data_IF_968770505129
#
_entry.id   IF_968770505129
#
_cell.length_a   1.000
_cell.length_b   1.000
_cell.length_c   1.000
_cell.angle_alpha   90.00
_cell.angle_beta   90.00
_cell.angle_gamma   90.00
#
_symmetry.space_group_name_H-M   'P 1'
#
loop_
_entity.id
_entity.type
_entity.pdbx_description
1 polymer ?
#
# COMPACT_ATOMS: atom_id res chain seq x y z
N UNK A 1 -15.60 -9.05 -19.06
CA UNK A 1 -14.57 -8.77 -20.09
C UNK A 1 -13.84 -9.51 -20.66
N UNK A 2 -13.30 -9.21 -21.87
CA UNK A 2 -12.77 -10.70 -22.99
C UNK A 2 -11.94 -11.54 -22.08
N UNK A 3 -12.13 -12.53 -22.10
CA UNK A 3 -10.81 -13.30 -21.63
C UNK A 3 -9.45 -13.24 -22.16
N UNK A 4 -9.35 -12.36 -23.21
CA UNK A 4 -8.05 -12.07 -23.88
C UNK A 4 -7.58 -10.96 -22.81
N UNK A 5 -8.70 -10.09 -22.06
CA UNK A 5 -8.38 -8.83 -21.65
C UNK A 5 -7.28 -9.15 -20.29
N UNK A 6 -7.97 -10.20 -19.69
CA UNK A 6 -7.52 -10.77 -18.66
C UNK A 6 -6.34 -11.42 -18.68
N UNK A 7 -6.20 -12.28 -19.35
CA UNK A 7 -4.60 -12.74 -19.74
C UNK A 7 -3.71 -11.75 -20.09
N UNK A 8 -4.03 -10.63 -20.51
CA UNK A 8 -2.84 -9.97 -20.78
C UNK A 8 -2.56 -8.97 -19.59
N UNK A 9 -3.60 -8.65 -18.38
CA UNK A 9 -3.44 -8.22 -17.31
C UNK A 9 -2.43 -8.49 -16.37
N UNK A 10 -3.11 -10.43 -16.62
CA UNK A 10 -2.40 -11.11 -15.31
C UNK A 10 -0.76 -11.10 -16.09
N UNK A 11 -1.20 -11.06 -17.46
CA UNK A 11 0.71 -11.01 -18.27
C UNK A 11 1.61 -9.57 -17.39
N UNK A 12 1.01 -8.51 -17.52
CA UNK A 12 1.65 -7.23 -16.82
C UNK A 12 1.67 -7.44 -15.47
N UNK A 13 1.07 -7.55 -15.01
CA UNK A 13 1.29 -8.00 -13.54
C UNK A 13 2.27 -8.87 -13.07
N UNK A 14 2.59 -10.41 -13.75
CA UNK A 14 3.39 -10.93 -13.59
C UNK A 14 4.64 -10.87 -14.22
N UNK A 15 4.93 -9.53 -15.19
CA UNK A 15 6.22 -9.17 -15.80
C UNK A 15 6.33 -7.82 -14.04
N UNK A 16 6.07 -7.56 -13.42
CA UNK A 16 6.62 -6.63 -12.76
C UNK A 16 6.89 -5.05 -13.36
N UNK A 17 5.60 -5.07 -14.35
CA UNK A 17 6.28 -4.12 -14.62
C UNK A 17 5.67 -2.59 -14.06
N UNK A 18 6.80 -1.69 -13.37
CA UNK A 18 6.70 -0.66 -12.82
C UNK A 18 5.92 0.36 -13.48
N UNK A 19 4.94 0.96 -13.48
CA UNK A 19 3.86 2.18 -14.03
C UNK A 19 4.56 3.49 -13.05
N UNK A 20 5.89 4.34 -13.79
CA UNK A 20 6.09 5.38 -12.98
C UNK A 20 4.70 6.59 -13.17
N UNK A 21 4.06 7.05 -13.02
CA UNK A 21 3.29 7.72 -13.06
C UNK A 21 3.76 9.58 -12.59
N UNK A 22 4.00 10.24 -14.16
CA UNK A 22 3.88 11.70 -14.07
C UNK A 22 2.93 12.11 -14.84
N UNK A 23 2.41 13.36 -14.02
CA UNK A 23 1.65 14.38 -14.73
C UNK A 23 0.47 13.74 -15.37
N UNK A 24 -0.33 13.02 -14.64
CA UNK A 24 -1.36 12.53 -15.20
C UNK A 24 -1.51 11.08 -16.64
N UNK A 25 -0.22 10.80 -16.92
CA UNK A 25 0.15 10.23 -18.32
C UNK A 25 0.48 9.04 -17.69
N UNK A 26 0.30 7.93 -18.81
CA UNK A 26 1.09 6.35 -18.12
C UNK A 26 2.31 5.98 -18.76
N UNK A 27 3.41 6.38 -18.25
CA UNK A 27 4.81 5.82 -19.25
C UNK A 27 5.49 4.68 -18.68
N UNK A 28 5.67 3.54 -20.09
CA UNK A 28 6.62 2.81 -20.20
C UNK A 28 8.22 2.80 -19.68
N UNK A 29 8.38 2.67 -18.27
CA UNK A 29 9.92 2.34 -18.19
C UNK A 29 10.85 2.12 -19.23
N UNK A 30 11.64 2.49 -20.51
CA UNK A 30 12.57 1.19 -20.69
C UNK A 30 13.43 1.50 -19.07
N UNK A 31 14.06 0.05 -19.16
CA UNK A 31 15.43 -0.20 -17.86
C UNK A 31 16.52 0.49 -18.11
N UNK A 32 17.41 1.96 -17.66
CA UNK A 32 18.34 2.21 -18.31
C UNK A 32 19.37 0.82 -18.30
N UNK A 33 20.39 1.36 -19.58
CA UNK A 33 21.27 0.64 -19.90
C UNK A 33 22.41 0.88 -18.71
N UNK A 34 22.49 -0.40 -18.14
CA UNK A 34 23.89 -0.80 -17.37
C UNK A 34 24.54 0.68 -17.36
N UNK A 35 24.92 1.22 -16.02
CA UNK A 35 25.50 1.74 -15.38
C UNK A 35 26.93 0.88 -14.26
N UNK A 36 27.98 0.46 -14.62
CA UNK A 36 29.02 -0.62 -14.19
C UNK A 36 29.32 0.04 -12.90
N UNK A 37 29.28 -1.04 -11.59
CA UNK A 37 29.88 -1.01 -10.33
C UNK A 37 31.00 -0.06 -10.25
N UNK A 38 31.09 1.32 -9.44
CA UNK A 38 32.68 1.61 -9.01
C UNK A 38 32.68 1.37 -7.63
N UNK A 39 33.81 0.80 -7.44
CA UNK A 39 34.32 0.13 -6.63
C UNK A 39 34.94 0.94 -5.30
N UNK A 40 33.88 1.03 -4.17
CA UNK A 40 34.12 1.15 -2.76
C UNK A 40 32.83 2.34 -1.96
N UNK A 41 32.25 1.73 -1.45
CA UNK A 41 31.38 2.12 -0.45
C UNK A 41 31.24 1.00 0.39
N UNK A 42 31.58 2.04 1.91
CA UNK A 42 31.47 0.57 3.12
C UNK A 42 29.97 -0.18 3.01
N UNK A 43 29.54 -1.52 3.05
CA UNK A 43 28.35 -1.86 3.41
C UNK A 43 27.62 -1.36 4.47
N UNK A 44 26.41 -1.25 4.67
CA UNK A 44 25.34 -1.11 5.10
C UNK A 44 25.06 -2.11 5.78
N UNK A 45 25.48 -2.26 7.54
CA UNK A 45 25.33 -3.49 8.51
C UNK A 45 23.57 -4.02 8.41
N UNK A 46 23.57 -4.71 7.40
CA UNK A 46 21.90 -5.27 7.20
C UNK A 46 21.45 -5.73 8.55
N UNK A 47 20.40 -5.41 9.19
CA UNK A 47 19.60 -5.86 10.14
C UNK A 47 18.84 -7.33 9.02
N UNK A 48 19.34 -8.62 9.70
CA UNK A 48 18.63 -9.82 9.49
C UNK A 48 17.44 -10.08 9.40
N UNK A 49 16.40 -9.65 9.04
CA UNK A 49 15.37 -9.85 9.06
C UNK A 49 14.91 -11.58 8.83
N UNK A 50 14.87 -12.34 10.03
CA UNK A 50 15.11 -13.77 9.92
C UNK A 50 13.46 -13.82 9.11
N UNK A 51 14.33 -15.09 8.00
CA UNK A 51 13.41 -15.72 7.34
C UNK A 51 12.08 -16.60 8.20
N UNK A 52 10.82 -15.80 8.70
CA UNK A 52 10.32 -16.71 9.05
C UNK A 52 8.96 -16.98 7.73
N UNK A 53 9.55 -18.74 7.69
CA UNK A 53 8.63 -19.00 6.38
C UNK A 53 7.25 -19.18 6.78
N UNK A 54 6.13 -17.97 6.01
CA UNK A 54 4.94 -18.49 6.13
C UNK A 54 4.52 -18.41 4.39
N UNK A 55 5.45 -18.74 3.61
CA UNK A 55 5.09 -18.83 1.99
C UNK A 55 3.89 -20.14 2.12
N UNK A 56 2.53 -19.70 2.90
CA UNK A 56 1.76 -20.25 1.96
C UNK A 56 1.51 -19.59 0.56
N UNK A 57 1.25 -19.74 -0.65
CA UNK A 57 1.36 -19.17 -1.51
C UNK A 57 0.06 -18.57 -1.48
N UNK A 58 -0.20 -17.18 -1.73
CA UNK A 58 -0.95 -16.22 -2.01
C UNK A 58 -2.04 -17.16 -2.90
N UNK A 59 -3.38 -17.63 -2.71
CA UNK A 59 -4.59 -18.30 -3.14
C UNK A 59 -4.91 -17.25 -3.86
N UNK A 60 -4.66 -16.85 -4.96
CA UNK A 60 -5.23 -15.91 -6.02
C UNK A 60 -6.58 -16.46 -6.36
N UNK A 61 -7.82 -15.60 -6.00
CA UNK A 61 -9.22 -16.54 -6.46
C UNK A 61 -9.94 -14.90 -7.53
N UNK A 62 -10.22 -15.81 -8.64
CA UNK A 62 -11.24 -14.66 -9.85
C UNK A 62 -12.63 -14.15 -8.87
N UNK A 63 -12.73 -13.74 -7.06
CA UNK A 63 -13.62 -13.23 -6.67
C UNK A 63 -12.56 -11.51 -6.60
N UNK A 64 -11.45 -12.42 -5.71
CA UNK A 64 -10.52 -10.90 -4.78
C UNK A 64 -9.68 -10.08 -6.61
N UNK A 65 -8.84 -11.57 -7.67
CA UNK A 65 -9.24 -10.25 -9.06
C UNK A 65 -10.29 -9.59 -9.44
N UNK A 66 -10.96 -9.72 -9.70
CA UNK A 66 -12.89 -8.71 -9.56
C UNK A 66 -12.74 -7.94 -9.01
N UNK A 67 -12.85 -8.16 -7.67
CA UNK A 67 -12.60 -6.69 -6.67
C UNK A 67 -11.05 -5.79 -6.51
N UNK A 68 -10.16 -6.32 -7.01
CA UNK A 68 -9.16 -5.55 -7.10
C UNK A 68 -9.67 -4.73 -8.28
N UNK A 69 -9.90 -5.20 -9.33
CA UNK A 69 -9.95 -4.56 -10.67
C UNK A 69 -10.94 -3.61 -10.27
N UNK A 70 -12.28 -3.74 -9.71
CA UNK A 70 -13.11 -2.73 -8.97
C UNK A 70 -12.70 -1.49 -8.41
N UNK A 71 -12.20 -1.55 -7.23
CA UNK A 71 -11.18 -0.77 -6.56
C UNK A 71 -10.04 0.00 -7.28
N UNK A 72 -9.29 -0.29 -8.23
CA UNK A 72 -8.55 0.05 -8.91
C UNK A 72 -8.96 1.51 -9.80
N UNK A 73 -10.11 1.14 -10.49
CA UNK A 73 -11.30 2.10 -11.12
C UNK A 73 -11.55 3.18 -10.11
N UNK A 74 -11.99 3.50 -8.40
CA UNK A 74 -12.58 4.13 -8.13
C UNK A 74 -11.37 4.62 -7.23
N UNK A 75 -10.27 4.15 -7.08
CA UNK A 75 -8.47 4.60 -6.12
C UNK A 75 -8.22 4.84 -7.16
N UNK A 76 -7.94 4.98 -8.63
CA UNK A 76 -7.09 6.53 -9.24
C UNK A 76 -8.17 7.68 -9.42
N UNK A 77 -9.76 7.38 -9.09
CA UNK A 77 -10.21 8.67 -9.22
C UNK A 77 -10.35 9.48 -7.96
N UNK A 78 -9.80 8.76 -6.88
CA UNK A 78 -10.15 9.53 -5.45
C UNK A 78 -8.89 10.10 -5.06
N UNK A 79 -8.00 8.50 -5.34
CA UNK A 79 -6.59 8.96 -4.79
C UNK A 79 -5.90 8.30 -5.65
N UNK A 80 -5.13 9.60 -6.81
CA UNK A 80 -4.88 9.61 -7.99
C UNK A 80 -3.01 9.11 -7.94
N UNK A 81 -3.14 9.29 -6.82
CA UNK A 81 -1.30 8.76 -6.45
C UNK A 81 -1.17 7.31 -5.82
N UNK A 82 -2.02 7.12 -5.53
CA UNK A 82 -1.87 5.33 -5.26
C UNK A 82 -1.88 4.61 -6.30
N UNK A 83 -0.94 3.55 -6.73
CA UNK A 83 -0.80 2.56 -7.34
C UNK A 83 -1.40 1.08 -6.56
N UNK A 84 -1.71 0.06 -7.40
CA UNK A 84 -1.47 -1.30 -6.82
C UNK A 84 -0.72 -2.12 -7.33
N UNK A 85 0.50 -2.83 -7.02
CA UNK A 85 1.29 -4.02 -7.44
C UNK A 85 1.17 -5.34 -6.03
N UNK A 86 1.98 -5.80 -6.47
CA UNK A 86 2.09 -6.94 -6.26
C UNK A 86 3.35 -7.38 -5.04
N UNK A 87 3.44 -8.07 -4.33
CA UNK A 87 4.96 -8.41 -3.19
C UNK A 87 5.04 -9.25 -4.18
N UNK A 88 6.91 -9.97 -4.03
CA UNK A 88 7.33 -11.52 -4.69
C UNK A 88 6.45 -12.67 -4.30
N UNK A 89 6.03 -12.30 -3.16
CA UNK A 89 4.88 -13.82 -2.74
C UNK A 89 3.39 -13.44 -3.78
N UNK A 90 3.19 -12.72 -4.38
CA UNK A 90 2.09 -12.44 -5.36
C UNK A 90 0.89 -12.14 -4.19
N UNK A 91 1.12 -11.44 -3.42
CA UNK A 91 0.47 -10.36 -2.49
C UNK A 91 0.08 -9.07 -3.11
N UNK A 92 -1.37 -8.79 -3.16
CA UNK A 92 -2.06 -7.50 -3.72
C UNK A 92 -1.20 -6.44 -2.33
N UNK A 93 -0.67 -5.37 -3.38
CA UNK A 93 -0.68 -4.28 -1.83
C UNK A 93 -1.00 -2.95 -2.68
N UNK A 94 -1.68 -1.77 -2.02
CA UNK A 94 -1.92 -0.32 -2.64
C UNK A 94 -0.34 0.28 -1.92
N UNK A 95 -0.32 1.56 -2.92
CA UNK A 95 1.15 2.32 -1.96
C UNK A 95 0.93 3.93 -2.70
N UNK A 96 1.07 4.85 -2.03
CA UNK A 96 1.08 5.94 -2.65
C UNK A 96 0.73 6.86 -1.58
N UNK A 97 0.60 8.30 -1.89
CA UNK A 97 1.07 8.98 -0.82
C UNK A 97 -0.11 10.40 -0.46
N UNK A 98 -0.21 10.06 0.58
CA UNK A 98 -1.19 11.15 1.74
C UNK A 98 -0.47 12.34 1.72
N UNK A 99 -1.18 13.74 1.37
CA UNK A 99 -1.10 15.00 1.88
C UNK A 99 0.24 15.51 1.16
N UNK A 100 0.83 16.33 1.40
CA UNK A 100 0.54 17.78 2.37
C UNK A 100 -1.02 18.66 2.16
N UNK A 101 -1.85 18.53 2.94
CA UNK A 101 -3.32 19.21 2.96
C UNK A 101 -3.70 20.06 3.65
N UNK A 102 -4.86 20.86 3.59
CA UNK A 102 -4.97 22.34 4.76
C UNK A 102 -4.69 21.68 5.91
N UNK A 103 -5.38 20.46 6.61
CA UNK A 103 -5.08 19.59 7.54
C UNK A 103 -4.23 18.64 8.14
N UNK A 104 -3.55 18.08 7.22
CA UNK A 104 -2.07 17.29 7.15
C UNK A 104 -0.88 18.33 6.88
N UNK A 105 -0.05 18.54 7.27
CA UNK A 105 0.88 19.38 7.44
C UNK A 105 2.13 18.29 6.89
N UNK A 106 2.58 17.63 6.84
CA UNK A 106 3.39 16.84 6.36
C UNK A 106 2.40 16.08 5.14
N UNK A 107 3.72 15.23 4.23
CA UNK A 107 3.41 14.05 2.84
C UNK A 107 3.56 12.50 3.87
N UNK A 108 2.83 11.79 3.99
CA UNK A 108 3.38 10.71 3.99
C UNK A 108 2.68 9.66 2.71
N UNK A 109 4.21 8.79 2.82
CA UNK A 109 4.37 7.21 1.70
C UNK A 109 3.98 6.73 2.94
N UNK A 110 2.26 5.72 2.10
CA UNK A 110 1.39 4.79 3.21
C UNK A 110 1.42 3.75 1.75
N UNK A 111 1.93 2.43 2.55
CA UNK A 111 1.14 1.27 1.69
C UNK A 111 0.32 0.33 2.73
N UNK A 112 -0.70 -0.66 1.61
CA UNK A 112 -1.98 -1.02 2.46
C UNK A 112 -1.81 -2.78 1.87
N UNK A 113 -1.24 -3.44 2.32
CA UNK A 113 -1.50 -5.50 2.51
C UNK A 113 -2.84 -5.39 1.87
N UNK A 114 -3.53 -5.85 1.29
CA UNK A 114 -4.64 -6.39 0.80
C UNK A 114 -4.65 -7.98 1.59
N UNK A 115 -5.34 -8.28 2.37
CA UNK A 115 -5.47 -9.92 2.85
C UNK A 115 -6.21 -11.05 1.46
N UNK A 116 -5.98 -12.26 1.23
CA UNK A 116 -6.73 -13.16 0.42
C UNK A 116 -8.15 -13.10 0.66
N UNK A 117 -8.47 -12.47 1.90
CA UNK A 117 -9.98 -12.52 1.80
C UNK A 117 -11.17 -11.33 1.89
N UNK A 118 -9.95 -10.35 0.91
CA UNK A 118 -10.26 -8.94 1.23
C UNK A 118 -11.83 -9.26 0.04
N UNK A 119 -12.70 -8.19 0.66
CA UNK A 119 -13.82 -8.27 0.21
C UNK A 119 -15.22 -8.74 0.45
N UNK A 120 -14.75 -9.69 1.54
CA UNK A 120 -15.31 -10.64 2.13
C UNK A 120 -15.40 -10.28 3.77
N UNK A 121 -15.19 -8.97 4.31
CA UNK A 121 -15.29 -8.31 5.53
C UNK A 121 -13.80 -8.53 6.42
N UNK A 122 -12.77 -8.74 5.49
CA UNK A 122 -11.54 -8.84 6.18
C UNK A 122 -10.44 -7.65 5.80
N UNK A 123 -10.26 -6.87 6.85
CA UNK A 123 -9.53 -5.72 6.93
C UNK A 123 -8.50 -6.09 5.98
N UNK A 124 -8.13 -4.74 5.06
CA UNK A 124 -6.23 -4.41 4.73
C UNK A 124 -5.58 -4.17 5.77
N UNK A 125 -4.07 -4.40 5.90
CA UNK A 125 -3.36 -3.18 7.12
C UNK A 125 -3.00 -2.42 6.24
N UNK A 126 -2.54 -1.20 7.20
CA UNK A 126 -2.22 0.06 6.24
C UNK A 126 -0.49 0.32 7.53
N UNK A 127 0.29 0.97 6.61
CA UNK A 127 1.42 1.15 7.02
C UNK A 127 2.31 2.67 6.58
N UNK A 128 2.72 3.40 7.04
CA UNK A 128 3.45 4.38 7.00
C UNK A 128 4.84 4.32 6.97
N UNK A 129 5.10 4.29 5.63
CA UNK A 129 6.58 3.87 5.48
C UNK A 129 7.34 5.15 5.13
N UNK A 130 6.88 6.10 4.96
CA UNK A 130 8.10 7.49 5.56
C UNK A 130 6.73 8.37 5.06
N UNK A 131 7.09 9.36 6.31
CA UNK A 131 8.45 9.39 7.33
C UNK A 131 8.28 8.56 8.42
N UNK A 132 9.24 7.95 9.12
CA UNK A 132 9.18 7.21 9.94
C UNK A 132 8.15 7.92 10.89
N UNK A 133 7.02 6.87 11.64
CA UNK A 133 6.65 7.04 12.92
C UNK A 133 7.18 7.35 14.55
N UNK A 134 6.81 7.79 14.96
CA UNK A 134 7.24 8.54 16.89
C UNK A 134 6.82 7.03 17.01
N UNK A 135 7.84 6.20 17.56
CA UNK A 135 7.78 5.31 18.32
C UNK A 135 6.68 4.72 19.55
N UNK A 136 5.63 3.65 19.60
CA UNK A 136 4.74 3.63 20.66
C UNK A 136 3.46 4.96 20.09
N UNK A 137 3.19 5.47 18.71
CA UNK A 137 2.37 6.03 18.64
C UNK A 137 0.60 5.29 19.28
N UNK A 138 0.00 6.19 19.30
CA UNK A 138 -1.37 5.83 19.58
C UNK A 138 -1.88 5.19 18.62
N UNK A 139 -2.60 3.70 18.68
CA UNK A 139 -3.54 3.30 17.55
C UNK A 139 -2.37 2.74 16.59
N UNK A 140 -1.67 1.98 16.84
CA UNK A 140 -0.11 1.14 15.95
C UNK A 140 -0.04 0.28 16.78
N UNK A 141 -0.72 -1.19 15.90
CA UNK A 141 0.09 -2.32 16.26
C UNK A 141 1.81 -2.63 16.60
N UNK A 142 1.93 -4.17 17.02
CA UNK A 142 3.59 -3.72 17.70
C UNK A 142 4.15 -4.27 16.04
N UNK A 143 3.25 -4.82 15.00
CA UNK A 143 4.51 -5.09 13.59
C UNK A 143 4.31 -3.50 12.99
N UNK A 144 3.70 -2.02 13.28
CA UNK A 144 3.86 -1.27 12.98
C UNK A 144 2.22 -0.93 11.85
N UNK A 145 1.63 -1.70 12.16
CA UNK A 145 0.22 -1.36 10.97
C UNK A 145 -0.72 -0.37 11.94
N UNK A 146 -1.64 0.13 11.41
CA UNK A 146 -2.43 1.07 11.91
C UNK A 146 -3.20 0.65 12.51
N UNK A 147 -3.83 0.80 13.99
CA UNK A 147 -5.20 0.36 14.33
C UNK A 147 -6.59 1.27 13.73
N UNK A 148 -7.30 1.12 12.95
CA UNK A 148 -8.37 1.64 12.06
C UNK A 148 -9.58 1.98 11.87
N UNK A 149 -10.05 0.46 13.00
CA UNK A 149 -11.60 -0.06 13.29
C UNK A 149 -11.72 -0.02 14.85
N UNK A 150 -12.23 0.52 15.66
CA UNK A 150 -13.01 0.10 16.67
C UNK A 150 -14.31 -0.06 16.55
N UNK A 151 -14.53 -2.09 16.69
CA UNK A 151 -15.77 -2.41 16.28
C UNK A 151 -16.22 -3.19 14.99
N UNK A 152 -15.92 -3.22 14.41
CA UNK A 152 -15.89 -4.06 13.09
C UNK A 152 -16.77 -3.37 12.05
N UNK A 153 -16.48 -1.86 11.71
CA UNK A 153 -17.11 -1.09 11.11
C UNK A 153 -16.39 -1.65 9.39
N UNK A 154 -15.48 -2.15 9.14
CA UNK A 154 -14.91 -2.55 7.93
C UNK A 154 -15.75 -3.65 7.31
N UNK A 155 -16.43 -3.36 6.38
CA UNK A 155 -17.45 -4.89 6.15
C UNK A 155 -16.78 -4.85 4.54
N UNK A 156 -17.73 -6.12 4.43
CA UNK A 156 -16.89 -6.42 2.57
C UNK A 156 -18.00 -5.69 1.13
N UNK A 157 -18.69 -4.66 1.90
CA UNK A 157 -19.00 -3.34 0.89
C UNK A 157 -18.13 -2.02 1.08
N UNK A 158 -17.18 -2.10 2.18
CA UNK A 158 -16.21 -0.99 2.35
C UNK A 158 -15.14 -1.47 1.39
N UNK A 159 -14.75 -0.17 0.74
CA UNK A 159 -13.93 0.36 -0.19
C UNK A 159 -12.21 0.70 0.20
N UNK A 160 -11.14 0.55 -0.75
CA UNK A 160 -10.08 0.98 -0.93
C UNK A 160 -10.21 2.88 -0.31
N UNK A 161 -10.75 3.02 -0.71
CA UNK A 161 -10.84 4.67 -0.54
C UNK A 161 -11.48 4.68 0.62
N UNK A 162 -12.43 3.95 1.47
CA UNK A 162 -13.09 4.60 2.51
C UNK A 162 -11.86 3.99 3.31
N UNK A 163 -11.06 2.76 3.41
CA UNK A 163 -10.00 2.58 4.18
C UNK A 163 -9.02 3.67 3.81
N UNK A 164 -8.55 4.11 3.34
CA UNK A 164 -7.41 5.64 2.62
C UNK A 164 -8.16 6.83 3.41
N UNK A 165 -9.59 6.67 3.00
CA UNK A 165 -10.10 7.87 4.32
C UNK A 165 -10.13 7.57 5.80
N UNK A 166 -9.40 6.19 6.13
CA UNK A 166 -9.76 6.29 7.52
C UNK A 166 -7.80 6.58 7.99
N UNK A 167 -7.57 6.02 7.42
CA UNK A 167 -5.55 6.34 7.44
C UNK A 167 -5.45 7.41 7.16
N UNK A 168 -5.83 8.52 6.58
CA UNK A 168 -6.31 9.94 6.32
C UNK A 168 -6.20 10.52 7.90
N UNK A 169 -6.93 9.88 8.17
CA UNK A 169 -7.94 10.61 9.69
C UNK A 169 -6.81 10.36 10.73
N UNK A 170 -6.89 9.12 10.60
CA UNK A 170 -5.42 8.71 11.62
C UNK A 170 -3.86 9.63 11.82
N UNK A 171 -3.59 9.86 10.41
CA UNK A 171 -2.36 10.64 10.11
C UNK A 171 -2.57 12.16 10.48
N UNK A 172 -4.02 12.79 10.48
CA UNK A 172 -3.98 14.03 11.42
C UNK A 172 -4.35 13.82 12.60
N UNK A 173 -4.81 13.03 13.01
CA UNK A 173 -4.72 12.60 14.95
C UNK A 173 -3.71 12.39 15.36
N UNK A 174 -2.54 11.65 14.51
CA UNK A 174 -1.29 11.41 14.77
C UNK A 174 -0.44 12.55 15.10
N UNK A 175 -0.38 13.49 13.72
CA UNK A 175 -0.16 15.07 13.92
C UNK A 175 -0.36 15.94 15.38
N UNK A 176 -1.57 15.85 15.53
CA UNK A 176 -2.08 16.44 16.76
C UNK A 176 -1.74 15.68 18.28
N UNK A 177 -1.47 14.39 17.48
CA UNK A 177 -0.71 13.98 18.88
C UNK A 177 0.52 14.60 19.20
N UNK A 178 1.62 14.22 17.73
CA UNK A 178 2.83 14.95 17.72
C UNK A 178 3.09 15.89 19.15
N UNK A 179 1.92 16.95 18.59
CA UNK A 179 2.10 18.44 18.52
C UNK A 179 1.73 18.84 20.34
N UNK A 180 0.79 17.99 21.14
CA UNK A 180 -0.16 18.11 22.21
C UNK A 180 0.13 16.68 23.41
N UNK A 181 0.89 16.14 22.94
CA UNK A 181 1.22 14.67 23.81
C UNK A 181 -0.04 13.95 24.06
N UNK A 182 -1.26 14.80 23.60
CA UNK A 182 -2.61 13.76 24.24
C UNK A 182 -3.05 12.75 23.00
N UNK A 183 -3.28 11.45 23.36
CA UNK A 183 -3.75 10.44 23.06
C UNK A 183 -4.88 10.60 22.20
N UNK A 184 -5.44 10.07 21.34
CA UNK A 184 -7.01 9.50 20.99
C UNK A 184 -7.50 8.44 21.08
#
# INVERSE_FOLDING_TARGET
>A
MDPKQLEELRKKLREGQIFDVREGHVYLQSAPASVKPEKNTPEPQGVEVKNHRWAMAFEWNADLEKRIFTEKAVLSREYPLFGIDLHDDGTPYVHGFIGPTATLKQRYHVMVTLPPAYGTGVMPRAYVISPDLIPNAPHQYIDGHLCLDEGGAFTARSTLVTFLAWVSVWLVLYEAWVETGIPW
#
